data_IF_974582460814
#
_entry.id   IF_974582460814
#
_cell.length_a   1.000
_cell.length_b   1.000
_cell.length_c   1.000
_cell.angle_alpha   90.00
_cell.angle_beta   90.00
_cell.angle_gamma   90.00
#
_symmetry.space_group_name_H-M   'P 1'
#
loop_
_entity.id
_entity.type
_entity.pdbx_description
1 polymer ?
#
# COMPACT_ATOMS: atom_id res chain seq x y z
N UNK A 1 65.61 -15.90 -66.22
CA UNK A 1 64.36 -15.95 -65.62
C UNK A 1 64.16 -16.31 -64.26
N UNK A 2 64.06 -15.81 -63.76
CA UNK A 2 63.33 -16.29 -62.36
C UNK A 2 62.05 -15.35 -61.78
N UNK A 3 61.30 -15.96 -61.65
CA UNK A 3 59.88 -15.46 -61.15
C UNK A 3 59.81 -15.33 -59.46
N UNK A 4 59.72 -14.14 -59.08
CA UNK A 4 59.56 -14.06 -57.68
C UNK A 4 58.06 -13.92 -57.20
N UNK A 5 57.53 -14.93 -56.33
CA UNK A 5 56.62 -15.36 -55.79
C UNK A 5 56.02 -13.90 -54.77
N UNK A 6 55.14 -13.30 -55.20
CA UNK A 6 54.73 -12.05 -53.20
C UNK A 6 53.81 -13.13 -52.68
N UNK A 7 53.69 -13.66 -51.63
CA UNK A 7 53.05 -13.93 -51.20
C UNK A 7 52.46 -12.97 -50.27
N UNK A 8 50.73 -12.64 -50.19
CA UNK A 8 49.90 -11.63 -49.42
C UNK A 8 49.71 -11.90 -48.43
N UNK A 9 50.15 -11.88 -47.71
CA UNK A 9 49.55 -12.19 -45.84
C UNK A 9 48.31 -11.55 -45.41
N UNK A 10 46.93 -11.72 -45.67
CA UNK A 10 46.03 -11.43 -45.44
C UNK A 10 45.71 -11.62 -43.81
N UNK A 11 46.33 -10.60 -42.89
CA UNK A 11 45.78 -10.52 -41.65
C UNK A 11 44.07 -10.43 -41.37
N UNK A 12 43.35 -11.02 -40.90
CA UNK A 12 42.32 -11.10 -40.57
C UNK A 12 41.94 -10.67 -39.47
N UNK A 13 41.84 -8.95 -39.12
CA UNK A 13 41.18 -8.98 -37.59
C UNK A 13 39.78 -9.27 -37.55
N UNK A 14 39.47 -10.15 -36.71
CA UNK A 14 38.21 -10.77 -36.21
C UNK A 14 38.28 -9.42 -35.13
N UNK A 15 37.27 -8.35 -35.58
CA UNK A 15 36.51 -7.61 -34.30
C UNK A 15 36.00 -8.23 -33.52
N UNK A 16 36.34 -8.91 -32.38
CA UNK A 16 35.18 -9.08 -31.44
C UNK A 16 34.61 -7.62 -30.35
N UNK A 17 33.49 -7.80 -31.16
CA UNK A 17 32.32 -6.80 -30.75
C UNK A 17 31.84 -7.42 -29.51
N UNK A 18 31.74 -7.26 -28.04
CA UNK A 18 31.11 -7.36 -26.88
C UNK A 18 29.93 -7.31 -27.45
N UNK A 19 29.09 -8.24 -27.01
CA UNK A 19 27.72 -8.52 -27.07
C UNK A 19 27.02 -7.98 -26.21
N UNK A 20 26.79 -6.45 -25.81
CA UNK A 20 26.07 -5.80 -25.17
C UNK A 20 24.85 -6.78 -24.48
N UNK A 21 24.48 -7.50 -24.15
CA UNK A 21 23.49 -7.90 -23.28
C UNK A 21 23.00 -7.05 -23.14
N UNK A 22 21.90 -6.58 -24.04
CA UNK A 22 20.27 -5.89 -23.36
C UNK A 22 20.23 -6.52 -22.25
N UNK A 23 19.95 -6.25 -21.40
CA UNK A 23 19.36 -6.49 -20.32
C UNK A 23 18.00 -6.11 -20.38
N UNK A 24 16.63 -7.07 -20.37
CA UNK A 24 15.65 -7.33 -20.70
C UNK A 24 14.73 -6.16 -19.30
N UNK A 25 14.27 -5.60 -19.98
CA UNK A 25 13.48 -4.64 -19.23
C UNK A 25 12.57 -5.57 -17.87
N UNK A 26 12.81 -5.71 -16.60
CA UNK A 26 11.75 -5.82 -15.56
C UNK A 26 10.79 -5.00 -15.58
N UNK A 27 9.30 -5.74 -16.28
CA UNK A 27 8.13 -5.03 -15.59
C UNK A 27 7.57 -5.36 -14.80
N UNK A 28 6.93 -4.94 -13.98
CA UNK A 28 6.40 -5.00 -12.36
C UNK A 28 4.81 -4.23 -12.81
N UNK A 29 3.87 -5.12 -12.25
CA UNK A 29 2.54 -4.82 -12.07
C UNK A 29 2.46 -4.36 -10.69
N UNK A 30 2.30 -3.09 -10.55
CA UNK A 30 1.47 -2.50 -8.83
C UNK A 30 0.55 -2.30 -8.46
N UNK A 31 -0.43 -3.51 -8.10
CA UNK A 31 -1.82 -2.89 -8.02
C UNK A 31 -2.14 -2.49 -5.72
N UNK A 32 -2.42 -1.79 -6.29
CA UNK A 32 -2.66 -0.59 -4.82
C UNK A 32 -4.00 -0.15 -4.77
N UNK A 33 -4.27 1.13 -5.03
CA UNK A 33 -5.84 1.43 -4.32
C UNK A 33 -6.19 2.43 -5.22
N UNK A 34 -7.59 2.66 -4.99
CA UNK A 34 -7.94 4.15 -5.99
C UNK A 34 -7.02 5.29 -5.76
N UNK A 35 -6.98 6.21 -6.98
CA UNK A 35 -6.02 7.56 -7.07
C UNK A 35 -5.95 8.32 -6.42
N UNK A 36 -7.15 8.50 -5.93
CA UNK A 36 -7.21 9.14 -3.93
C UNK A 36 -6.74 8.60 -2.94
N UNK A 37 -6.20 7.33 -3.19
CA UNK A 37 -5.37 7.23 -1.84
C UNK A 37 -4.19 7.74 -1.82
N UNK A 38 -3.74 7.48 -0.11
CA UNK A 38 -2.76 7.93 0.10
C UNK A 38 -1.38 6.39 -0.60
N UNK A 39 -1.90 4.58 -0.83
CA UNK A 39 -1.22 4.04 -1.20
C UNK A 39 -1.42 4.31 -2.82
N UNK A 40 -2.09 4.80 -3.44
CA UNK A 40 -2.04 4.40 -4.97
C UNK A 40 -0.75 5.56 -5.29
N UNK A 41 -0.41 6.96 -4.57
CA UNK A 41 0.72 7.97 -4.69
C UNK A 41 1.93 7.39 -4.04
N UNK A 42 1.95 6.17 -2.46
CA UNK A 42 3.00 5.37 -2.37
C UNK A 42 3.17 4.69 -3.37
N UNK A 43 2.36 3.90 -4.31
CA UNK A 43 2.97 2.94 -4.91
C UNK A 43 3.62 3.69 -6.77
N UNK A 44 2.93 5.05 -6.72
CA UNK A 44 3.35 6.06 -7.90
C UNK A 44 5.40 6.31 -7.57
N UNK A 45 5.35 6.37 -6.08
CA UNK A 45 6.64 6.72 -5.92
C UNK A 45 7.56 5.50 -5.70
N UNK A 46 6.99 4.63 -5.42
CA UNK A 46 8.20 3.49 -5.51
C UNK A 46 8.13 2.85 -6.43
N UNK A 47 7.21 2.94 -7.63
CA UNK A 47 7.71 2.86 -9.37
C UNK A 47 8.67 3.87 -9.77
N UNK A 48 8.60 5.37 -9.19
CA UNK A 48 9.45 6.13 -9.38
C UNK A 48 11.31 5.83 -9.05
N UNK A 49 10.92 5.21 -7.70
CA UNK A 49 12.35 4.87 -6.70
C UNK A 49 12.90 3.32 -7.31
N UNK A 50 11.99 2.47 -8.15
CA UNK A 50 12.82 1.23 -8.51
C UNK A 50 13.46 1.93 -10.06
N UNK A 51 12.75 3.41 -11.14
CA UNK A 51 12.94 3.04 -11.88
C UNK A 51 14.47 3.84 -12.02
N UNK A 52 14.45 4.85 -11.39
CA UNK A 52 15.62 5.57 -10.56
C UNK A 52 16.88 4.97 -9.92
N UNK A 53 17.05 3.73 -9.11
CA UNK A 53 17.41 2.90 -8.45
C UNK A 53 17.87 1.78 -9.61
N UNK A 54 17.20 1.64 -10.20
CA UNK A 54 17.92 0.28 -11.25
C UNK A 54 18.62 1.28 -12.61
N UNK A 55 18.35 2.29 -12.81
CA UNK A 55 19.06 3.27 -13.93
C UNK A 55 18.33 2.64 -15.03
N UNK A 56 16.65 2.39 -14.37
CA UNK A 56 15.70 2.29 -15.93
C UNK A 56 15.47 0.65 -15.92
N UNK A 57 16.08 -0.05 -15.58
CA UNK A 57 15.87 -1.61 -15.92
C UNK A 57 14.60 -2.56 -14.93
N UNK A 58 14.07 -1.50 -14.34
CA UNK A 58 12.60 -1.74 -13.58
C UNK A 58 11.86 -0.75 -13.83
N UNK A 59 10.54 -1.41 -14.87
CA UNK A 59 9.57 -0.48 -14.73
C UNK A 59 8.54 -0.76 -14.05
N UNK A 60 7.81 -0.17 -13.05
CA UNK A 60 6.33 -0.46 -12.36
C UNK A 60 5.56 0.23 -12.97
N UNK A 61 4.37 -0.63 -13.41
CA UNK A 61 2.73 -0.40 -13.70
C UNK A 61 2.01 -0.22 -12.55
N UNK A 62 1.57 0.78 -12.01
CA UNK A 62 0.45 1.00 -11.08
C UNK A 62 -0.99 0.80 -11.48
N UNK A 63 -1.71 -0.23 -11.10
CA UNK A 63 -2.70 0.28 -11.47
C UNK A 63 -3.54 0.27 -10.13
N UNK A 64 -5.14 0.73 -10.59
CA UNK A 64 -5.82 0.89 -9.51
C UNK A 64 -6.77 -0.40 -8.85
N UNK A 65 -7.48 -0.07 -8.04
CA UNK A 65 -8.23 -1.18 -7.31
C UNK A 65 -9.36 -0.30 -6.25
N UNK A 66 -10.25 -1.54 -5.92
CA UNK A 66 -11.00 -1.12 -4.63
C UNK A 66 -10.40 -0.83 -3.32
N UNK A 67 -9.37 -1.72 -3.38
CA UNK A 67 -8.14 -1.61 -2.50
C UNK A 67 -7.72 -3.08 -1.92
N UNK A 68 -7.12 -3.52 -0.73
CA UNK A 68 -6.93 -4.46 -0.09
C UNK A 68 -7.32 -5.83 -0.21
N UNK A 69 -8.54 -5.93 -0.09
CA UNK A 69 -9.39 -7.13 -0.46
C UNK A 69 -8.95 -7.74 -2.03
N UNK A 70 -9.60 -6.56 -3.11
CA UNK A 70 -9.61 -6.97 -4.33
C UNK A 70 -7.77 -7.39 -4.95
N UNK A 71 -7.18 -6.57 -4.54
CA UNK A 71 -5.63 -6.64 -4.19
C UNK A 71 -5.01 -8.79 -4.06
N UNK A 72 -5.49 -8.83 -2.59
CA UNK A 72 -5.60 -10.53 -2.46
C UNK A 72 -6.09 -11.31 -3.37
N UNK A 73 -7.38 -10.87 -4.01
CA UNK A 73 -8.11 -11.80 -4.88
C UNK A 73 -8.02 -12.42 -6.17
N UNK A 74 -7.04 -11.31 -6.54
CA UNK A 74 -6.45 -10.80 -8.19
C UNK A 74 -5.84 -11.81 -8.19
N UNK A 75 -4.52 -12.40 -6.90
CA UNK A 75 -3.40 -13.41 -6.80
C UNK A 75 -4.22 -14.35 -7.56
N UNK A 76 -5.17 -15.09 -7.63
CA UNK A 76 -5.59 -16.29 -8.17
C UNK A 76 -5.31 -15.95 -9.57
N UNK A 77 -5.69 -14.88 -10.32
CA UNK A 77 -5.43 -14.81 -11.78
C UNK A 77 -4.44 -13.90 -12.20
N UNK A 78 -3.29 -13.59 -11.63
CA UNK A 78 -2.32 -12.54 -11.84
C UNK A 78 -1.29 -13.83 -11.64
N UNK A 79 -0.04 -13.60 -12.36
CA UNK A 79 1.47 -14.36 -12.56
C UNK A 79 2.30 -13.47 -13.06
N UNK A 80 3.44 -13.75 -12.64
CA UNK A 80 4.81 -13.23 -12.89
C UNK A 80 4.86 -12.04 -12.02
N UNK A 81 5.04 -10.80 -12.48
CA UNK A 81 5.62 -9.96 -11.33
C UNK A 81 4.65 -9.35 -11.27
N UNK A 82 3.51 -9.41 -10.01
CA UNK A 82 2.14 -9.25 -9.57
C UNK A 82 2.75 -8.58 -8.11
N UNK A 83 2.91 -7.34 -7.93
CA UNK A 83 3.52 -6.52 -6.64
C UNK A 83 2.06 -6.20 -6.22
N UNK A 84 1.46 -5.86 -4.47
CA UNK A 84 -0.14 -5.38 -4.05
C UNK A 84 0.07 -5.23 -2.77
N UNK A 85 -0.19 -4.16 -1.99
CA UNK A 85 -0.29 -3.69 -0.97
C UNK A 85 -1.25 -4.10 -0.18
N UNK A 86 -1.67 -4.75 0.81
CA UNK A 86 -2.50 -5.42 2.04
C UNK A 86 -2.28 -5.62 3.34
N UNK A 87 -2.81 -5.20 4.42
CA UNK A 87 -2.69 -5.71 6.27
C UNK A 87 -2.40 -7.27 5.65
N UNK A 88 -1.29 -8.15 6.38
CA UNK A 88 -0.74 -9.16 6.64
C UNK A 88 -2.20 -9.95 6.85
N UNK A 89 -2.93 -9.49 7.91
CA UNK A 89 -3.86 -10.07 7.80
C UNK A 89 -4.99 -10.67 7.23
N UNK A 90 -5.18 -9.55 6.02
CA UNK A 90 -5.76 -10.29 5.24
C UNK A 90 -5.28 -11.62 4.06
N UNK A 91 -4.21 -11.84 4.50
CA UNK A 91 -3.03 -13.10 3.67
C UNK A 91 -3.47 -13.85 5.03
N UNK A 92 -3.88 -13.77 6.04
CA UNK A 92 -4.01 -15.05 6.81
C UNK A 92 -5.79 -15.24 7.16
N UNK A 93 -6.72 -14.40 6.29
CA UNK A 93 -7.77 -14.68 6.38
C UNK A 93 -8.27 -15.42 5.07
N UNK A 94 -7.32 -15.21 3.89
CA UNK A 94 -7.65 -15.85 2.76
C UNK A 94 -6.98 -17.25 3.10
N UNK A 95 -5.83 -17.37 3.43
CA UNK A 95 -5.71 -18.80 3.28
C UNK A 95 -6.86 -19.60 4.20
N UNK A 96 -7.01 -19.21 4.90
CA UNK A 96 -7.70 -19.52 6.51
C UNK A 96 -9.67 -19.66 5.77
N UNK A 97 -9.67 -19.61 4.18
CA UNK A 97 -11.30 -19.21 3.88
C UNK A 97 -12.03 -18.32 4.95
N UNK A 98 -11.36 -17.14 5.30
CA UNK A 98 -12.22 -16.80 6.26
C UNK A 98 -13.02 -15.49 6.19
N UNK A 99 -14.14 -14.78 6.48
CA UNK A 99 -14.55 -13.43 7.11
C UNK A 99 -14.90 -13.22 5.57
N UNK A 100 -14.45 -12.01 4.47
CA UNK A 100 -14.52 -11.67 3.80
C UNK A 100 -13.99 -13.04 2.13
N UNK A 101 -13.86 -13.58 2.73
CA UNK A 101 -12.73 -15.01 2.07
C UNK A 101 -13.38 -16.16 2.63
N UNK A 102 -14.96 -16.11 2.68
CA UNK A 102 -15.34 -17.59 2.80
C UNK A 102 -16.00 -18.06 1.43
N UNK A 103 -15.80 -18.96 0.98
CA UNK A 103 -16.18 -19.69 -0.06
C UNK A 103 -15.16 -19.23 -1.43
N UNK A 104 -14.31 -18.74 -0.86
CA UNK A 104 -13.51 -18.15 -1.78
C UNK A 104 -11.88 -18.81 -1.97
N UNK A 105 -11.72 -19.59 -0.76
CA UNK A 105 -10.33 -20.45 -0.41
C UNK A 105 -10.06 -20.99 -2.00
N UNK A 106 -8.40 -20.48 -2.14
CA UNK A 106 -7.71 -20.89 -3.22
C UNK A 106 -6.34 -21.12 -3.06
N UNK A 107 -5.77 -22.53 -3.65
CA UNK A 107 -4.63 -22.52 -3.18
C UNK A 107 -3.27 -21.32 -3.44
N UNK A 108 -3.67 -20.90 -4.29
CA UNK A 108 -2.88 -19.77 -4.98
C UNK A 108 -2.79 -18.58 -3.46
N UNK A 109 -3.76 -18.68 -2.81
CA UNK A 109 -2.80 -17.49 -1.56
C UNK A 109 -1.93 -18.31 -0.31
N UNK A 110 -1.43 -19.48 -0.73
CA UNK A 110 -0.66 -19.94 -0.18
C UNK A 110 1.26 -19.65 -1.05
N UNK A 111 0.65 -19.08 -2.08
CA UNK A 111 2.17 -18.31 -2.58
C UNK A 111 2.08 -17.35 -2.24
N UNK A 112 1.81 -16.34 -1.37
CA UNK A 112 1.69 -14.87 -1.27
C UNK A 112 3.06 -15.11 -0.51
N UNK A 113 3.80 -14.31 -0.84
CA UNK A 113 5.50 -13.83 0.41
C UNK A 113 5.13 -12.36 0.37
N UNK A 114 6.06 -12.00 1.20
CA UNK A 114 6.30 -10.00 1.43
C UNK A 114 7.39 -10.28 1.04
N UNK A 115 7.13 -8.96 0.64
CA UNK A 115 8.76 -8.16 0.07
C UNK A 115 9.38 -7.05 1.40
N UNK A 116 8.71 -5.58 1.37
CA UNK A 116 9.26 -5.19 2.36
C UNK A 116 7.55 -4.08 3.18
N UNK A 117 7.70 -3.94 3.98
CA UNK A 117 6.87 -2.63 4.94
C UNK A 117 6.75 -1.80 4.18
N UNK A 118 5.94 -1.21 4.25
CA UNK A 118 4.99 0.16 4.15
C UNK A 118 4.15 0.97 5.10
N UNK A 119 4.10 2.12 4.92
CA UNK A 119 3.52 2.90 5.89
C UNK A 119 2.53 2.33 6.34
N UNK A 120 1.93 2.07 7.73
CA UNK A 120 0.80 1.31 8.12
C UNK A 120 -0.60 2.43 7.90
N UNK A 121 -1.50 1.23 7.58
CA UNK A 121 -3.24 1.99 7.25
C UNK A 121 -3.56 2.86 8.60
N UNK A 122 -4.18 3.90 8.69
CA UNK A 122 -4.26 4.88 9.18
C UNK A 122 -6.11 5.13 9.11
N UNK A 123 -6.77 4.92 10.41
CA UNK A 123 -8.46 5.36 10.07
C UNK A 123 -8.63 6.51 10.15
N UNK A 124 -9.60 6.83 9.32
CA UNK A 124 -10.06 8.42 9.37
C UNK A 124 -11.50 8.43 9.50
N UNK A 125 -12.17 8.99 10.53
CA UNK A 125 -13.64 9.02 10.48
C UNK A 125 -13.69 10.78 10.08
N UNK A 126 -13.70 10.61 9.09
CA UNK A 126 -14.12 12.45 9.04
C UNK A 126 -15.11 12.70 8.41
N UNK A 127 -15.62 14.01 9.11
CA UNK A 127 -16.88 15.01 9.06
C UNK A 127 -17.01 16.26 8.42
N UNK A 128 -17.88 16.23 7.46
CA UNK A 128 -18.41 17.68 7.36
C UNK A 128 -18.14 18.85 8.51
N UNK A 129 -17.68 19.76 8.24
CA UNK A 129 -18.39 21.58 9.59
C UNK A 129 -19.98 21.52 9.39
N UNK A 130 -20.35 20.45 8.17
CA UNK A 130 -22.03 21.24 8.70
C UNK A 130 -22.76 20.40 9.05
N UNK A 131 -22.17 19.04 9.24
CA UNK A 131 -22.80 18.00 10.18
C UNK A 131 -22.87 18.14 11.38
N UNK A 132 -22.22 19.04 11.93
CA UNK A 132 -21.89 19.76 13.12
C UNK A 132 -21.79 18.73 14.07
N UNK A 133 -21.07 17.47 13.41
CA UNK A 133 -20.76 16.03 14.51
C UNK A 133 -19.15 16.61 15.20
N UNK A 134 -18.84 16.48 16.08
CA UNK A 134 -17.76 16.49 16.94
C UNK A 134 -16.90 15.37 18.05
N UNK A 135 -17.82 14.50 17.48
CA UNK A 135 -17.51 13.01 18.38
C UNK A 135 -18.33 12.07 17.95
N UNK A 136 -17.96 10.54 18.36
CA UNK A 136 -18.73 9.49 17.46
C UNK A 136 -20.51 9.30 17.47
N UNK A 137 -20.97 9.70 18.99
CA UNK A 137 -22.31 9.36 19.53
C UNK A 137 -23.22 10.51 18.78
N UNK A 138 -22.65 11.64 17.78
CA UNK A 138 -22.94 12.69 17.38
C UNK A 138 -23.11 12.48 15.77
N UNK A 139 -22.59 11.29 15.31
CA UNK A 139 -22.98 10.29 14.02
C UNK A 139 -24.35 10.31 13.75
N UNK A 140 -24.99 9.58 14.59
CA UNK A 140 -26.34 9.04 14.72
C UNK A 140 -27.48 9.76 13.88
N UNK A 141 -27.79 9.05 12.92
CA UNK A 141 -29.06 9.80 12.03
C UNK A 141 -28.37 10.73 10.70
N UNK A 142 -27.04 10.23 10.47
CA UNK A 142 -25.83 10.84 9.63
C UNK A 142 -25.62 9.85 8.43
N UNK A 143 -25.88 10.55 7.52
CA UNK A 143 -25.30 9.62 6.20
C UNK A 143 -23.60 9.12 5.76
N UNK A 144 -22.94 8.01 6.06
CA UNK A 144 -21.63 8.09 5.67
C UNK A 144 -21.12 7.16 4.89
N UNK A 145 -19.87 7.94 4.03
CA UNK A 145 -19.57 6.95 3.00
C UNK A 145 -18.61 6.03 3.66
N UNK A 146 -18.27 4.95 3.27
CA UNK A 146 -17.35 3.60 3.89
C UNK A 146 -16.58 3.54 2.59
N UNK A 147 -17.02 3.17 1.62
CA UNK A 147 -16.17 3.18 0.39
C UNK A 147 -16.32 1.50 0.18
N UNK A 148 -17.21 1.25 -0.72
CA UNK A 148 -17.47 -0.21 -1.02
C UNK A 148 -16.97 -0.84 -1.74
N UNK A 149 -16.55 -2.47 -1.37
CA UNK A 149 -15.77 -3.22 -1.31
C UNK A 149 -14.19 -2.85 -0.69
N UNK A 150 -13.77 -2.11 -0.26
CA UNK A 150 -12.75 -1.91 0.42
C UNK A 150 -12.51 -2.61 1.93
N UNK A 151 -11.05 -2.65 1.82
CA UNK A 151 -10.81 -2.87 3.54
C UNK A 151 -11.41 -2.03 4.37
N UNK A 152 -11.03 -0.77 4.14
CA UNK A 152 -11.60 0.43 5.04
C UNK A 152 -13.01 0.68 4.95
N UNK A 153 -13.56 -0.01 4.24
CA UNK A 153 -15.08 0.07 4.74
C UNK A 153 -15.72 -0.83 5.61
N UNK A 154 -14.96 -2.17 5.66
CA UNK A 154 -15.21 -3.46 6.62
C UNK A 154 -14.79 -2.88 7.86
N UNK A 155 -13.88 -2.44 8.36
CA UNK A 155 -12.70 -1.65 9.30
C UNK A 155 -14.16 -0.33 9.50
N UNK A 156 -14.42 0.38 9.22
CA UNK A 156 -15.72 1.38 9.17
C UNK A 156 -16.87 0.69 9.88
N UNK A 157 -17.47 -0.20 9.22
CA UNK A 157 -18.30 -1.36 9.56
C UNK A 157 -18.35 -1.82 11.29
N UNK A 158 -16.95 -2.15 11.13
CA UNK A 158 -16.37 -2.60 12.96
C UNK A 158 -16.50 -1.91 13.58
N UNK A 159 -16.07 -0.66 13.59
CA UNK A 159 -16.02 0.42 14.26
C UNK A 159 -17.58 0.59 14.51
N UNK A 160 -18.13 1.51 13.73
CA UNK A 160 -19.73 1.41 13.62
C UNK A 160 -20.73 0.69 14.66
N UNK A 161 -19.90 -0.37 14.75
CA UNK A 161 -20.82 -1.31 15.47
C UNK A 161 -20.11 -1.57 17.03
N UNK A 162 -19.22 -1.62 16.87
CA UNK A 162 -18.02 -1.81 18.11
C UNK A 162 -18.52 -0.42 19.46
N UNK A 163 -19.12 0.65 18.55
CA UNK A 163 -19.22 1.63 19.29
C UNK A 163 -21.32 1.99 19.07
N UNK A 164 -21.59 1.09 18.78
CA UNK A 164 -23.25 1.40 19.15
C UNK A 164 -24.23 2.14 17.82
N UNK A 165 -23.23 2.10 16.57
CA UNK A 165 -23.80 3.07 15.75
C UNK A 165 -24.09 1.98 14.65
N UNK A 166 -24.34 1.43 14.78
CA UNK A 166 -24.89 -0.11 13.61
C UNK A 166 -26.08 -0.07 13.54
N UNK A 167 -26.76 0.59 12.44
CA UNK A 167 -28.07 0.60 12.17
C UNK A 167 -28.78 1.74 12.64
N UNK A 168 -27.65 2.72 13.25
CA UNK A 168 -28.50 4.46 13.25
C UNK A 168 -27.66 5.05 12.47
N UNK A 169 -26.94 5.22 11.50
CA UNK A 169 -26.15 5.86 10.27
C UNK A 169 -26.59 5.14 9.01
N UNK A 170 -26.89 6.29 8.23
CA UNK A 170 -26.96 5.95 6.63
C UNK A 170 -25.70 5.83 6.24
N UNK A 171 -25.70 4.27 5.79
CA UNK A 171 -24.39 4.03 4.63
C UNK A 171 -24.70 4.73 3.03
N UNK A 172 -24.17 5.76 2.56
CA UNK A 172 -23.80 5.70 1.12
C UNK A 172 -23.40 5.04 0.13
N UNK A 173 -24.27 4.42 -0.70
CA UNK A 173 -23.64 3.43 -1.61
C UNK A 173 -22.76 4.37 -2.68
N UNK A 174 -22.18 4.71 -2.00
CA UNK A 174 -20.79 5.79 -3.52
C UNK A 174 -19.85 5.20 -3.04
N UNK A 175 -18.95 5.14 -4.50
CA UNK A 175 -17.76 4.90 -4.28
C UNK A 175 -16.66 6.24 -3.50
N UNK A 176 -15.93 5.88 -2.91
CA UNK A 176 -14.76 6.41 -2.17
C UNK A 176 -14.24 7.26 -2.84
N UNK A 177 -13.46 7.36 -4.04
CA UNK A 177 -13.12 8.30 -4.89
C UNK A 177 -14.14 9.46 -4.78
N UNK A 178 -15.36 9.69 -5.06
CA UNK A 178 -16.60 10.74 -4.47
C UNK A 178 -16.67 11.40 -3.47
N UNK A 179 -15.74 10.44 -2.33
CA UNK A 179 -16.37 11.18 -1.06
C UNK A 179 -16.33 13.16 -1.09
N UNK A 180 -15.28 13.27 -1.67
CA UNK A 180 -14.89 14.78 -1.48
C UNK A 180 -16.68 15.60 -2.24
N UNK A 181 -16.30 15.54 -2.82
CA UNK A 181 -17.77 15.83 -4.04
C UNK A 181 -19.10 15.80 -3.76
N UNK A 182 -19.49 14.12 -2.89
CA UNK A 182 -20.40 13.76 -2.11
C UNK A 182 -20.65 14.83 -0.43
N UNK A 183 -19.43 15.14 0.00
CA UNK A 183 -19.19 15.80 0.87
C UNK A 183 -19.32 17.22 0.98
N UNK A 184 -19.32 18.12 -0.04
CA UNK A 184 -19.64 19.40 -0.67
C UNK A 184 -21.34 19.88 -0.97
N UNK A 185 -21.17 18.52 -1.78
CA UNK A 185 -22.79 19.38 -2.11
C UNK A 185 -23.74 18.83 -1.17
N UNK A 186 -23.51 18.07 0.31
CA UNK A 186 -24.30 17.51 0.96
C UNK A 186 -24.92 16.32 1.07
N UNK A 187 -24.37 15.56 0.11
CA UNK A 187 -25.29 14.02 -0.60
C UNK A 187 -24.60 13.11 1.27
N UNK A 188 -23.59 13.40 1.63
CA UNK A 188 -22.99 12.67 2.67
C UNK A 188 -22.92 13.48 4.16
N UNK A 189 -22.91 13.66 5.08
CA UNK A 189 -22.26 13.84 6.50
C UNK A 189 -20.84 13.87 6.98
N UNK A 190 -20.64 12.77 6.41
CA UNK A 190 -19.00 12.32 6.78
C UNK A 190 -18.59 10.84 5.61
N UNK A 191 -17.34 10.66 5.52
CA UNK A 191 -16.95 9.40 5.34
C UNK A 191 -15.63 8.88 5.99
N UNK A 192 -15.18 7.56 5.65
CA UNK A 192 -14.75 6.70 6.28
C UNK A 192 -13.12 6.02 5.19
N UNK A 193 -11.87 7.01 5.75
CA UNK A 193 -10.65 6.65 5.12
C UNK A 193 -9.86 6.06 5.73
N UNK A 194 -9.22 4.85 5.30
CA UNK A 194 -8.43 3.92 5.53
C UNK A 194 -6.95 3.69 4.62
N UNK A 195 -6.02 4.61 4.97
CA UNK A 195 -4.76 5.27 4.30
C UNK A 195 -3.90 6.14 4.94
N UNK A 196 -2.65 6.00 4.72
CA UNK A 196 -1.40 6.62 5.23
C UNK A 196 -1.91 7.93 5.90
N UNK A 197 -2.06 8.48 7.11
CA UNK A 197 -2.21 9.94 7.03
C UNK A 197 -0.26 10.81 6.66
N UNK A 198 -0.17 11.92 5.87
CA UNK A 198 -1.58 12.78 5.59
C UNK A 198 -2.29 12.32 4.42
N UNK A 199 -3.49 11.59 4.99
CA UNK A 199 -4.12 11.16 3.39
C UNK A 199 -4.79 12.23 2.38
N UNK A 200 -4.97 12.07 0.93
CA UNK A 200 -5.07 13.16 -0.15
C UNK A 200 -6.41 13.83 0.30
N UNK A 201 -7.64 12.66 0.43
CA UNK A 201 -8.91 12.53 0.60
C UNK A 201 -9.27 13.71 1.52
N UNK A 202 -8.44 13.45 2.57
CA UNK A 202 -9.03 14.27 3.94
C UNK A 202 -7.85 15.81 3.92
N UNK A 203 -6.85 15.93 3.41
CA UNK A 203 -6.66 16.75 3.35
C UNK A 203 -7.60 17.83 2.23
N UNK A 204 -8.13 17.36 0.89
CA UNK A 204 -9.10 17.67 0.03
C UNK A 204 -10.48 17.96 0.98
N UNK A 205 -10.90 17.19 1.34
CA UNK A 205 -12.11 17.40 2.03
C UNK A 205 -12.22 18.60 3.71
N UNK A 206 -10.65 18.52 4.46
CA UNK A 206 -10.61 19.49 5.25
C UNK A 206 -10.63 21.01 4.83
N UNK A 207 -9.59 21.00 3.61
CA UNK A 207 -9.09 22.33 2.85
C UNK A 207 -10.66 23.03 2.42
N UNK A 208 -11.73 22.02 1.36
CA UNK A 208 -11.96 22.16 0.99
C UNK A 208 -13.87 22.27 0.98
N UNK A 209 -13.96 21.69 2.51
CA UNK A 209 -15.45 21.43 3.24
C UNK A 209 -15.08 21.67 4.61
N UNK A 210 -14.33 22.36 5.02
CA UNK A 210 -13.74 22.24 6.53
C UNK A 210 -13.80 21.08 7.53
N UNK A 211 -14.03 19.92 6.69
CA UNK A 211 -14.03 18.11 7.67
C UNK A 211 -13.17 18.43 8.81
N UNK A 212 -13.57 17.72 9.54
CA UNK A 212 -12.97 17.15 10.75
C UNK A 212 -12.27 15.82 11.01
N UNK A 213 -11.61 15.43 11.07
CA UNK A 213 -11.00 13.85 11.73
C UNK A 213 -11.73 13.93 13.22
N UNK A 214 -12.44 12.81 13.78
CA UNK A 214 -12.99 12.30 15.12
C UNK A 214 -11.77 11.65 15.50
N UNK A 215 -11.15 12.25 16.20
CA UNK A 215 -10.65 11.81 18.30
C UNK A 215 -11.18 10.55 18.26
N UNK A 216 -10.65 9.14 18.13
CA UNK A 216 -11.05 8.08 19.21
C UNK A 216 -10.41 8.19 20.94
N UNK A 217 -11.44 7.90 21.42
CA UNK A 217 -11.47 7.73 23.15
C UNK A 217 -10.38 6.72 23.44
N UNK A 218 -9.68 6.93 24.28
CA UNK A 218 -8.72 5.18 24.85
C UNK A 218 -9.44 4.00 25.19
N UNK A 219 -10.60 4.26 25.20
CA UNK A 219 -12.01 2.88 25.34
C UNK A 219 -11.97 2.74 24.11
N UNK A 220 -12.49 3.48 22.88
CA UNK A 220 -12.70 2.90 21.78
C UNK A 220 -11.41 2.75 21.07
N UNK A 221 -10.36 3.01 21.30
CA UNK A 221 -9.03 2.64 21.02
C UNK A 221 -8.72 0.98 21.70
N UNK A 222 -9.21 0.72 22.71
CA UNK A 222 -8.87 -0.52 23.35
C UNK A 222 -10.01 -1.37 22.56
N UNK A 223 -11.32 -1.24 22.81
CA UNK A 223 -12.34 -2.20 22.01
C UNK A 223 -12.06 -2.47 20.86
N UNK A 224 -11.34 -1.53 19.98
CA UNK A 224 -11.22 -1.95 18.10
C UNK A 224 -9.76 -2.97 18.34
N UNK A 225 -8.81 -3.15 19.43
CA UNK A 225 -8.03 -3.97 19.39
C UNK A 225 -7.16 -3.97 18.44
N UNK A 226 -6.79 -2.61 17.71
CA UNK A 226 -5.41 -2.16 17.05
C UNK A 226 -4.69 -0.93 17.97
N UNK A 227 -3.64 -1.14 17.23
CA UNK A 227 -2.41 -0.34 17.31
C UNK A 227 -3.01 1.29 17.82
N UNK A 228 -2.56 2.23 18.71
CA UNK A 228 -3.15 3.41 18.76
C UNK A 228 -1.81 4.19 17.75
N UNK A 229 -2.70 4.95 17.43
CA UNK A 229 -1.27 5.89 16.79
C UNK A 229 -2.21 7.28 16.51
N UNK A 230 -1.52 8.50 16.85
CA UNK A 230 -1.18 9.43 17.10
C UNK A 230 -1.33 10.52 15.86
N UNK A 231 -2.12 11.33 14.94
CA UNK A 231 -2.24 12.10 13.82
C UNK A 231 -1.35 13.73 14.30
N UNK A 232 -0.40 14.04 14.36
CA UNK A 232 0.07 15.38 15.00
C UNK A 232 -1.35 16.32 13.98
N UNK A 233 -0.75 17.35 15.45
CA UNK A 233 -1.42 18.82 15.34
C UNK A 233 -0.89 19.60 13.63
N UNK A 234 -1.55 19.90 13.00
CA UNK A 234 -1.65 20.59 12.33
C UNK A 234 -1.25 19.55 10.50
N UNK A 235 -1.55 18.98 10.34
CA UNK A 235 -1.40 17.85 9.86
C UNK A 235 -3.09 18.18 8.36
N UNK A 236 -4.34 18.49 9.08
CA UNK A 236 -5.15 18.83 8.30
C UNK A 236 -5.58 20.03 8.49
N UNK A 237 -5.94 20.55 7.26
CA UNK A 237 -6.39 22.44 7.19
C UNK A 237 -7.74 22.21 8.99
N UNK A 238 -6.99 23.26 9.71
CA UNK A 238 -7.93 23.59 10.59
C UNK A 238 -8.25 22.48 11.87
N UNK A 239 -7.17 21.47 11.99
CA UNK A 239 -6.57 20.90 13.30
C UNK A 239 -5.25 21.54 13.76
N UNK A 240 -5.70 21.97 14.95
CA UNK A 240 -4.88 22.64 16.01
C UNK A 240 -4.22 21.68 17.13
N UNK A 241 -5.26 20.28 17.44
CA UNK A 241 -4.74 18.95 18.16
C UNK A 241 -4.39 18.11 17.65
N UNK A 242 -3.68 16.83 18.11
CA UNK A 242 -3.87 15.75 17.91
C UNK A 242 -4.60 15.00 17.61
N UNK A 243 -4.77 14.43 17.07
CA UNK A 243 -5.84 13.20 16.58
C UNK A 243 -5.75 11.91 16.84
N UNK A 244 -5.78 11.39 18.29
CA UNK A 244 -5.80 10.11 18.66
C UNK A 244 -6.09 9.25 17.74
N UNK A 245 -6.37 7.76 16.87
CA UNK A 245 -6.84 7.07 16.10
C UNK A 245 -6.02 5.52 16.02
N UNK A 246 -6.53 4.22 15.50
CA UNK A 246 -5.61 3.33 14.96
C UNK A 246 -5.00 2.86 13.99
N UNK A 247 -4.10 2.18 13.73
CA UNK A 247 -2.86 1.95 12.86
C UNK A 247 -3.05 0.06 12.41
N UNK A 248 -2.89 0.21 11.56
CA UNK A 248 -2.87 -1.35 10.74
C UNK A 248 -1.20 -0.91 10.32
N UNK A 249 -0.47 -2.37 10.67
CA UNK A 249 0.64 -2.96 9.10
C UNK A 249 0.10 -2.75 7.90
N UNK A 250 0.65 -2.87 6.89
CA UNK A 250 0.54 -2.89 5.59
C UNK A 250 1.85 -3.01 4.98
N UNK A 251 1.71 -4.17 3.78
CA UNK A 251 3.09 -4.91 3.08
C UNK A 251 2.76 -4.60 1.84
N UNK A 252 3.97 -4.38 0.96
CA UNK A 252 3.72 -5.21 -0.35
C UNK A 252 4.50 -6.89 -0.19
N UNK A 253 3.16 -6.98 -0.89
CA UNK A 253 3.19 -8.54 -1.02
C UNK A 253 3.61 -8.93 -2.94
N UNK A 254 3.84 -10.00 -3.41
CA UNK A 254 4.31 -10.33 -4.25
C UNK A 254 3.75 -12.19 -4.10
N UNK A 255 3.67 -13.03 -5.31
CA UNK A 255 3.85 -14.24 -5.17
C UNK A 255 5.27 -15.16 -5.69
N UNK A 256 5.28 -16.36 -5.13
CA UNK A 256 6.33 -17.55 -6.02
C UNK A 256 6.52 -17.31 -7.49
N UNK A 257 5.44 -16.81 -8.14
CA UNK A 257 5.83 -16.58 -9.14
C UNK A 257 6.60 -15.49 -9.34
N UNK A 258 7.10 -14.63 -8.81
CA UNK A 258 8.17 -13.51 -8.87
C UNK A 258 9.78 -14.80 -8.93
N UNK A 259 10.92 -14.20 -9.84
CA UNK A 259 11.97 -14.38 -9.36
C UNK A 259 12.52 -14.14 -8.48
N UNK A 260 14.00 -15.01 -7.58
CA UNK A 260 14.03 -14.34 -6.55
C UNK A 260 15.41 -12.98 -7.05
N UNK A 261 15.50 -13.31 -7.88
CA UNK A 261 16.53 -11.65 -8.39
C UNK A 261 15.89 -11.11 -8.43
N UNK A 262 13.82 -10.36 -9.77
CA UNK A 262 13.04 -9.43 -9.19
C UNK A 262 12.77 -9.01 -8.13
N UNK A 263 12.74 -10.02 -6.71
CA UNK A 263 12.36 -9.75 -5.52
C UNK A 263 13.44 -9.23 -4.70
N UNK A 264 14.90 -9.79 -4.77
CA UNK A 264 15.73 -8.87 -4.24
C UNK A 264 16.27 -7.87 -4.85
N UNK A 265 15.87 -7.43 -6.01
CA UNK A 265 15.62 -6.22 -6.98
C UNK A 265 15.16 -5.17 -6.29
N UNK A 266 13.75 -5.17 -6.61
CA UNK A 266 12.74 -4.46 -6.03
C UNK A 266 12.97 -4.41 -4.05
N UNK A 267 13.41 -5.41 -3.59
CA UNK A 267 13.25 -5.06 -1.95
C UNK A 267 14.87 -4.27 -1.54
N UNK A 268 15.79 -4.49 -2.41
CA UNK A 268 16.84 -3.91 -1.95
C UNK A 268 16.90 -2.23 -2.17
N UNK A 269 16.35 -1.78 -3.42
CA UNK A 269 15.96 -0.77 -4.35
C UNK A 269 15.29 0.07 -3.04
N UNK A 270 14.27 -0.68 -2.83
CA UNK A 270 13.38 0.59 -1.95
C UNK A 270 14.02 0.89 -0.57
N UNK A 271 14.47 -0.20 -0.27
CA UNK A 271 15.24 0.62 1.24
C UNK A 271 16.47 1.39 1.19
N UNK A 272 17.52 1.54 -0.24
CA UNK A 272 18.10 2.45 -0.67
C UNK A 272 17.71 3.55 -1.21
N UNK A 273 16.80 3.59 -1.34
CA UNK A 273 16.15 4.82 -1.75
C UNK A 273 14.86 5.14 -0.84
N UNK A 274 14.68 4.46 0.47
CA UNK A 274 13.64 4.86 1.04
C UNK A 274 14.31 6.72 1.88
N UNK A 275 14.96 7.04 1.84
CA UNK A 275 15.83 8.41 1.98
C UNK A 275 15.20 9.52 1.17
N UNK A 276 15.42 9.06 0.02
CA UNK A 276 14.60 10.54 -0.83
C UNK A 276 13.34 10.26 -1.56
N UNK A 277 12.77 8.86 -0.90
CA UNK A 277 11.60 8.62 -0.59
C UNK A 277 10.56 9.87 0.42
N UNK A 278 11.74 10.12 1.36
CA UNK A 278 11.26 10.25 2.44
C UNK A 278 11.24 11.64 2.66
N UNK A 279 12.18 12.11 2.03
CA UNK A 279 12.47 13.63 1.61
C UNK A 279 11.01 14.10 0.36
N UNK A 280 10.47 13.60 -0.43
CA UNK A 280 9.06 13.66 -1.19
C UNK A 280 8.04 13.80 -0.54
N UNK A 281 8.11 12.44 0.74
CA UNK A 281 6.55 12.64 1.30
C UNK A 281 7.00 12.14 3.02
N UNK A 282 6.39 12.62 3.50
CA UNK A 282 6.18 12.38 5.55
C UNK A 282 6.12 10.78 5.56
N UNK A 283 5.16 10.30 4.99
CA UNK A 283 4.85 8.88 5.53
C UNK A 283 5.77 7.89 5.51
N UNK A 284 7.23 7.98 4.55
CA UNK A 284 8.29 7.37 4.48
C UNK A 284 9.02 7.42 5.61
N UNK A 285 9.10 8.43 6.14
CA UNK A 285 10.00 8.55 7.43
C UNK A 285 9.92 7.51 8.88
N UNK A 286 8.26 6.94 8.80
CA UNK A 286 8.13 6.03 9.48
C UNK A 286 8.56 4.76 9.08
N UNK A 287 8.61 4.60 8.08
CA UNK A 287 9.33 3.24 7.76
C UNK A 287 10.65 2.70 8.34
N UNK A 288 10.44 1.64 8.80
CA UNK A 288 11.99 1.41 9.22
C UNK A 288 12.00 -0.53 9.30
N UNK A 289 13.15 -0.84 9.24
CA UNK A 289 13.35 -2.34 9.88
C UNK A 289 12.41 -3.28 10.50
N UNK A 290 12.63 -2.13 12.59
CA UNK A 290 11.95 -3.08 13.13
C UNK A 290 10.30 -3.10 12.61
N UNK A 291 9.54 -2.75 11.17
CA UNK A 291 8.23 -2.77 10.87
C UNK A 291 8.17 -4.81 9.96
N UNK A 292 9.67 -5.02 9.79
CA UNK A 292 9.51 -7.01 9.82
C UNK A 292 8.51 -7.38 10.64
N UNK A 293 8.74 -7.06 11.84
CA UNK A 293 8.41 -7.93 13.00
C UNK A 293 6.56 -8.09 12.51
N UNK A 294 6.02 -7.15 12.18
CA UNK A 294 4.50 -6.92 11.65
C UNK A 294 4.34 -7.55 10.51
N UNK A 295 5.57 -8.74 9.94
CA UNK A 295 4.79 -9.44 8.38
C UNK A 295 4.47 -10.58 9.13
N UNK A 296 3.30 -11.10 9.22
CA UNK A 296 2.74 -12.29 10.08
C UNK A 296 2.75 -13.38 8.39
N UNK A 297 3.56 -13.69 7.72
CA UNK A 297 3.52 -14.42 6.55
C UNK A 297 5.49 -14.36 5.96
N UNK A 298 5.32 -15.47 5.06
CA UNK A 298 6.85 -15.84 4.79
C UNK A 298 6.96 -14.86 3.94
N UNK A 299 8.90 -14.48 4.08
CA UNK A 299 9.22 -13.07 3.02
C UNK A 299 9.81 -14.34 1.55
N UNK A 300 9.49 -13.11 1.12
CA UNK A 300 10.40 -13.96 -0.46
C UNK A 300 11.32 -14.27 -0.51
N UNK A 301 12.15 -15.15 -1.36
CA UNK A 301 13.68 -15.65 -0.96
C UNK A 301 14.39 -14.38 -1.61
N UNK A 302 14.07 -13.85 -2.91
CA UNK A 302 14.85 -12.82 -3.07
C UNK A 302 15.19 -11.84 -1.53
N UNK A 303 13.81 -11.43 -1.48
CA UNK A 303 13.87 -10.24 0.02
C UNK A 303 14.22 -10.81 0.87
N UNK A 304 14.37 -11.93 1.39
CA UNK A 304 14.88 -12.56 2.43
C UNK A 304 16.25 -12.43 2.39
N UNK A 305 17.15 -12.79 1.49
CA UNK A 305 18.61 -12.74 0.89
C UNK A 305 19.27 -10.97 1.14
N UNK A 306 18.40 -9.94 1.10
CA UNK A 306 18.32 -8.88 0.89
C UNK A 306 18.73 -8.27 3.00
N UNK A 307 17.93 -9.32 3.46
CA UNK A 307 17.51 -8.54 4.41
C UNK A 307 18.36 -9.03 5.54
N UNK A 308 18.51 -10.91 4.89
CA UNK A 308 20.45 -11.52 5.26
C UNK A 308 21.56 -10.88 5.83
N UNK A 309 21.94 -9.66 4.08
CA UNK A 309 23.07 -9.42 3.67
C UNK A 309 23.07 -7.44 4.93
N UNK A 310 21.93 -6.90 4.84
CA UNK A 310 22.02 -5.60 6.36
C UNK A 310 21.64 -6.40 7.31
N UNK A 311 21.79 -7.44 7.48
CA UNK A 311 21.93 -8.09 9.05
C UNK A 311 20.02 -7.93 10.21
N UNK A 312 18.93 -7.46 8.97
CA UNK A 312 17.72 -7.45 9.47
C UNK A 312 17.26 -8.99 10.13
N UNK A 313 16.99 -8.86 11.25
CA UNK A 313 16.19 -9.90 11.87
C UNK A 313 14.90 -10.21 11.41
N UNK A 314 14.39 -11.29 11.03
CA UNK A 314 13.55 -11.69 10.42
C UNK A 314 12.64 -12.73 11.39
N UNK A 315 11.54 -12.33 11.64
CA UNK A 315 10.55 -13.34 12.68
C UNK A 315 10.66 -14.62 12.30
N UNK A 316 10.89 -15.52 12.72
CA UNK A 316 10.58 -16.65 12.47
C UNK A 316 8.77 -17.40 12.15
N UNK A 317 8.31 -17.33 10.98
CA UNK A 317 6.79 -17.70 11.14
C UNK A 317 6.74 -19.22 11.03
N UNK A 318 6.72 -19.91 11.58
CA UNK A 318 6.31 -21.03 11.78
C UNK A 318 5.20 -21.55 11.51
#
# INVERSE_FOLDING_TARGET
MKFKLIAKLLLAVMAVLPATQAMSETRVTYKSAKSTSSYYQMAVQIGKAMKAGSNGDITVTVEESQGSVQNVMEVVGRKGNYVFTTPPVLIKLARGGKAMFKEKANPRFDEIRALFPIPSLTMHFVMSKKSGVTNFSGMEGKTILLGKGSFGAREGEKYLKLFGLEGKVTLAEVELSNAVPALKNGQIDGFVAAGSYPAPNVIEAAASAGAKVLSLSDEQIKLSKRTRLEIPAGTYAGQSSAISTTSLPVVAFATTDMDDATAYALTKTFWERKSSMSAAAKWWGGVSLNMLDNILTEIHPGAAKYYQEVGAKLASHH
#
